data_IF_447672822781
#
_entry.id   IF_447672822781
#
_cell.length_a   1.000
_cell.length_b   1.000
_cell.length_c   1.000
_cell.angle_alpha   90.00
_cell.angle_beta   90.00
_cell.angle_gamma   90.00
#
_symmetry.space_group_name_H-M   'P 1'
#
loop_
_entity.id
_entity.type
_entity.pdbx_description
1 polymer ?
#
# COMPACT_ATOMS: atom_id res chain seq x y z
N UNK A 1 -3.76 9.66 25.11
CA UNK A 1 -4.23 10.02 23.48
C UNK A 1 -4.62 9.29 22.70
N UNK A 2 -5.58 9.23 22.07
CA UNK A 2 -6.09 8.31 21.49
C UNK A 2 -5.45 9.11 19.91
N UNK A 3 -4.69 8.47 19.42
CA UNK A 3 -4.19 8.58 17.94
C UNK A 3 -5.65 9.08 17.26
N UNK A 4 -6.34 9.98 16.95
CA UNK A 4 -7.06 10.51 15.88
C UNK A 4 -6.63 9.59 14.45
N UNK A 5 -7.07 8.81 13.67
CA UNK A 5 -6.79 7.80 12.86
C UNK A 5 -7.62 8.88 11.83
N UNK A 6 -6.66 10.16 11.03
CA UNK A 6 -6.62 11.15 10.28
C UNK A 6 -5.96 10.55 8.79
N UNK A 7 -6.39 11.06 7.27
CA UNK A 7 -5.89 10.25 6.17
C UNK A 7 -5.14 10.77 6.39
N UNK A 8 -4.12 11.28 6.48
CA UNK A 8 -2.73 11.40 6.77
C UNK A 8 -2.02 10.52 6.72
N UNK A 9 -2.21 9.46 8.44
CA UNK A 9 -1.67 8.30 8.47
C UNK A 9 -1.95 7.33 7.29
N UNK A 10 -3.28 7.13 6.57
CA UNK A 10 -3.17 6.36 5.79
C UNK A 10 -2.61 6.05 4.59
N UNK A 11 -2.71 7.99 3.98
CA UNK A 11 -1.96 8.30 2.94
C UNK A 11 0.25 7.87 3.16
N UNK A 12 -0.05 7.84 4.03
CA UNK A 12 2.08 7.74 5.04
C UNK A 12 2.07 5.90 4.50
N UNK A 13 0.88 5.34 5.12
CA UNK A 13 1.27 3.70 4.82
C UNK A 13 0.95 3.39 3.48
N UNK A 14 0.58 3.90 2.78
CA UNK A 14 -0.34 3.89 1.42
C UNK A 14 1.22 4.23 0.94
N UNK A 15 1.53 5.11 0.81
CA UNK A 15 3.06 5.61 0.53
C UNK A 15 3.96 4.46 0.70
N UNK A 16 4.56 4.04 1.63
CA UNK A 16 5.28 3.07 2.10
C UNK A 16 5.26 2.02 1.68
N UNK A 17 3.98 1.30 1.08
CA UNK A 17 3.40 0.25 0.27
C UNK A 17 4.30 0.33 -0.95
N UNK A 18 4.05 1.93 -1.69
CA UNK A 18 4.58 1.95 -3.03
C UNK A 18 6.07 2.11 -3.26
N UNK A 19 6.58 2.88 -2.13
CA UNK A 19 7.94 2.58 -2.00
C UNK A 19 8.21 1.12 -1.72
N UNK A 20 7.81 0.50 -0.44
CA UNK A 20 7.98 -1.45 -1.14
C UNK A 20 8.21 -1.98 -2.01
N UNK A 21 7.32 -2.04 -3.47
CA UNK A 21 7.01 -2.53 -3.88
C UNK A 21 7.92 -1.84 -5.31
N UNK A 22 8.06 -0.47 -5.26
CA UNK A 22 9.56 0.07 -6.42
C UNK A 22 11.23 -0.39 -5.82
N UNK A 23 11.24 -0.59 -5.14
CA UNK A 23 12.39 -1.60 -4.03
C UNK A 23 12.42 -3.00 -4.93
N UNK A 24 11.63 -3.45 -4.46
CA UNK A 24 11.42 -4.90 -4.80
C UNK A 24 11.62 -5.33 -6.31
N UNK A 25 10.51 -4.18 -7.37
CA UNK A 25 10.53 -4.45 -8.36
C UNK A 25 12.21 -3.97 -8.43
N UNK A 26 12.78 -3.00 -8.80
CA UNK A 26 14.26 -2.99 -8.74
C UNK A 26 15.33 -3.93 -8.56
N UNK A 27 14.91 -4.46 -7.14
CA UNK A 27 15.79 -5.67 -6.90
C UNK A 27 15.90 -6.63 -8.16
N UNK A 28 14.43 -7.02 -7.92
CA UNK A 28 13.55 -8.29 -9.22
C UNK A 28 14.95 -7.55 -10.58
N UNK A 29 14.91 -6.49 -11.09
CA UNK A 29 15.64 -6.37 -12.65
C UNK A 29 17.08 -6.17 -12.44
N UNK A 30 17.60 -6.10 -11.45
CA UNK A 30 18.93 -6.18 -11.13
C UNK A 30 19.35 -7.19 -10.97
N UNK A 31 18.55 -8.54 -10.38
CA UNK A 31 18.89 -9.98 -10.45
C UNK A 31 19.02 -10.54 -11.46
N UNK A 32 17.53 -9.96 -12.64
CA UNK A 32 17.44 -10.62 -13.85
C UNK A 32 18.44 -9.88 -14.83
N UNK A 33 19.07 -9.14 -14.33
CA UNK A 33 20.03 -8.69 -15.33
C UNK A 33 21.56 -9.32 -15.02
N UNK A 34 21.43 -9.91 -14.05
CA UNK A 34 22.22 -10.33 -13.37
C UNK A 34 22.41 -12.17 -14.07
N UNK A 35 21.44 -12.40 -13.65
CA UNK A 35 21.28 -13.74 -14.30
C UNK A 35 21.03 -13.69 -15.86
N UNK A 36 20.99 -13.12 -16.61
CA UNK A 36 20.96 -13.00 -17.90
C UNK A 36 22.35 -12.59 -18.43
N UNK A 37 23.21 -11.80 -17.57
CA UNK A 37 24.93 -11.66 -17.72
C UNK A 37 25.53 -12.87 -17.83
N UNK A 38 25.16 -13.23 -16.51
CA UNK A 38 26.14 -14.25 -16.12
C UNK A 38 25.75 -15.90 -16.74
N UNK A 39 24.68 -15.83 -17.73
CA UNK A 39 24.17 -16.86 -18.68
C UNK A 39 24.69 -16.69 -19.83
N UNK A 40 24.98 -15.52 -20.09
CA UNK A 40 25.43 -15.01 -21.70
C UNK A 40 26.28 -15.27 -21.64
N UNK A 41 27.18 -14.94 -20.82
CA UNK A 41 28.69 -14.59 -20.52
C UNK A 41 29.32 -16.48 -20.73
N UNK A 42 30.60 -16.57 -20.22
CA UNK A 42 31.55 -17.88 -20.73
C UNK A 42 31.43 -18.78 -19.31
N UNK A 43 30.11 -17.84 -18.56
CA UNK A 43 29.59 -18.97 -17.13
C UNK A 43 28.71 -19.67 -17.93
N UNK A 44 28.88 -21.25 -18.14
CA UNK A 44 28.21 -22.33 -18.06
C UNK A 44 28.64 -23.13 -17.52
N UNK A 45 27.76 -24.54 -17.49
CA UNK A 45 27.43 -25.56 -16.21
C UNK A 45 26.48 -25.85 -15.76
N UNK A 46 26.60 -26.99 -14.87
CA UNK A 46 25.24 -26.88 -14.19
C UNK A 46 25.38 -26.12 -12.69
N UNK A 47 26.28 -25.18 -12.23
CA UNK A 47 25.85 -23.82 -11.23
C UNK A 47 25.20 -22.81 -12.14
N UNK A 48 25.39 -22.60 -13.08
CA UNK A 48 24.52 -21.46 -13.89
C UNK A 48 23.15 -21.96 -14.18
N UNK A 49 23.06 -22.68 -14.29
CA UNK A 49 22.19 -23.58 -14.61
C UNK A 49 21.29 -23.35 -13.31
N UNK A 50 21.61 -24.05 -12.03
CA UNK A 50 21.28 -23.91 -11.30
C UNK A 50 20.96 -21.83 -10.00
N UNK A 51 21.61 -21.34 -10.37
CA UNK A 51 21.17 -20.07 -11.33
C UNK A 51 19.85 -19.68 -11.21
N UNK A 52 19.81 -19.76 -12.28
CA UNK A 52 18.71 -19.56 -13.44
C UNK A 52 17.42 -20.51 -12.75
N UNK A 53 17.46 -21.67 -12.23
CA UNK A 53 16.42 -22.27 -11.70
C UNK A 53 15.94 -21.09 -10.18
N UNK A 54 16.76 -21.17 -9.71
CA UNK A 54 16.63 -20.96 -8.86
C UNK A 54 15.89 -19.24 -8.77
N UNK A 55 16.35 -18.62 -9.59
CA UNK A 55 15.90 -17.22 -9.78
C UNK A 55 14.47 -17.44 -10.46
N UNK A 56 14.36 -18.01 -11.34
CA UNK A 56 12.80 -17.92 -12.67
C UNK A 56 11.71 -19.17 -10.97
N UNK A 57 12.08 -20.15 -10.60
CA UNK A 57 11.64 -20.87 -9.55
C UNK A 57 11.00 -20.66 -8.36
N UNK A 58 11.59 -19.75 -7.51
CA UNK A 58 12.17 -19.38 -6.70
C UNK A 58 12.08 -18.02 -6.19
N UNK A 59 12.87 -17.13 -6.70
CA UNK A 59 12.70 -15.42 -6.60
C UNK A 59 12.06 -14.60 -7.53
N UNK A 60 11.35 -14.97 -8.65
CA UNK A 60 10.52 -14.50 -9.46
C UNK A 60 9.29 -14.69 -9.08
N UNK A 61 9.00 -15.84 -8.77
CA UNK A 61 7.26 -15.99 -8.23
C UNK A 61 7.00 -15.50 -6.57
N UNK A 62 8.08 -15.09 -5.98
CA UNK A 62 8.14 -14.41 -4.54
C UNK A 62 8.01 -13.09 -5.10
N UNK A 63 9.21 -12.44 -5.47
CA UNK A 63 9.07 -10.76 -5.87
C UNK A 63 8.21 -10.69 -6.33
N UNK A 64 7.81 -11.29 -7.30
CA UNK A 64 6.70 -10.49 -8.68
C UNK A 64 5.34 -10.90 -8.52
N UNK A 65 4.80 -12.14 -8.52
CA UNK A 65 3.56 -12.85 -7.86
C UNK A 65 3.25 -12.76 -6.93
N UNK A 66 3.56 -13.13 -5.46
CA UNK A 66 3.14 -13.07 -4.52
C UNK A 66 3.40 -11.65 -3.41
N UNK A 67 4.51 -10.59 -4.09
CA UNK A 67 4.80 -9.47 -3.37
C UNK A 67 4.37 -7.96 -4.36
N UNK A 68 4.49 -8.14 -5.57
CA UNK A 68 4.15 -7.13 -6.38
C UNK A 68 2.91 -6.94 -7.37
N UNK A 69 2.66 -8.32 -8.08
CA UNK A 69 1.54 -8.08 -8.95
C UNK A 69 0.64 -7.31 -8.35
N UNK A 70 -0.16 -6.57 -9.55
CA UNK A 70 -1.01 -5.48 -8.75
C UNK A 70 -2.37 -5.55 -8.89
N UNK A 71 -3.10 -6.82 -9.04
CA UNK A 71 -4.11 -7.49 -7.99
C UNK A 71 -4.63 -8.34 -6.69
N UNK A 72 -3.00 -9.54 -7.06
CA UNK A 72 -3.11 -10.46 -6.25
C UNK A 72 -2.69 -10.63 -5.51
N UNK A 73 -1.15 -9.82 -5.29
CA UNK A 73 0.14 -9.99 -4.45
C UNK A 73 -0.75 -9.21 -2.85
N UNK A 74 -0.02 -9.71 -1.96
CA UNK A 74 -0.17 -9.20 -0.74
C UNK A 74 -0.09 -7.02 -0.47
N UNK A 75 1.01 -6.83 -1.57
CA UNK A 75 0.98 -5.21 -1.33
C UNK A 75 -0.48 -4.75 -1.82
N UNK A 76 -0.84 -5.22 -2.92
CA UNK A 76 -2.20 -5.00 -3.85
C UNK A 76 -3.24 -5.33 -2.65
N UNK A 77 -2.89 -6.42 -2.05
CA UNK A 77 -4.38 -6.62 -1.01
C UNK A 77 -3.75 -5.54 0.21
N UNK A 78 -2.95 -5.31 0.97
CA UNK A 78 -2.95 -4.10 1.99
C UNK A 78 -3.30 -2.78 1.07
N UNK A 79 -2.96 -2.53 -0.02
CA UNK A 79 -3.17 -1.03 -0.76
C UNK A 79 -4.94 -1.18 -0.90
N UNK A 80 -5.96 -1.97 -0.81
CA UNK A 80 -7.07 -2.39 -0.77
C UNK A 80 -8.26 -2.16 0.56
N UNK A 81 -7.12 -3.05 1.46
CA UNK A 81 -7.44 -2.32 2.56
C UNK A 81 -7.20 -1.33 3.49
N UNK A 82 -5.99 -0.44 3.02
CA UNK A 82 -5.92 1.30 3.01
C UNK A 82 -7.20 2.00 2.80
N UNK A 83 -7.41 1.59 1.38
CA UNK A 83 -8.62 2.46 0.46
C UNK A 83 -9.66 1.84 1.09
N UNK A 84 -10.17 1.50 1.77
CA UNK A 84 -11.25 0.57 2.11
C UNK A 84 -11.80 1.49 3.83
N UNK A 85 -10.29 1.41 4.49
CA UNK A 85 -10.32 2.38 5.98
C UNK A 85 -10.30 3.85 5.69
N UNK A 86 -9.85 4.42 4.51
CA UNK A 86 -9.91 5.76 3.68
C UNK A 86 -11.49 6.07 3.67
N UNK A 87 -12.17 5.39 2.69
CA UNK A 87 -13.52 5.12 2.67
C UNK A 87 -14.28 5.33 3.44
N UNK A 88 -14.30 4.62 4.75
CA UNK A 88 -14.95 4.70 5.79
C UNK A 88 -15.10 5.13 6.85
N UNK A 89 -13.78 5.68 6.48
CA UNK A 89 -13.33 7.32 7.27
C UNK A 89 -14.28 8.64 7.33
N UNK A 90 -14.02 8.57 5.82
CA UNK A 90 -14.41 9.69 4.75
C UNK A 90 -16.05 9.77 4.96
N UNK A 91 -16.63 8.42 5.19
CA UNK A 91 -18.34 8.48 5.02
C UNK A 91 -18.73 8.88 6.58
N UNK A 92 -17.94 8.75 7.46
CA UNK A 92 -17.73 9.17 8.98
C UNK A 92 -17.54 10.21 9.45
N UNK A 93 -16.61 10.54 8.62
CA UNK A 93 -16.46 13.02 8.59
C UNK A 93 -17.60 13.52 7.38
N UNK A 94 -18.40 12.54 7.09
CA UNK A 94 -19.37 13.44 5.99
C UNK A 94 -20.37 13.58 7.14
N UNK A 95 -21.19 12.78 7.26
CA UNK A 95 -21.89 13.10 8.39
C UNK A 95 -21.98 13.89 9.60
N UNK A 96 -20.24 14.03 10.16
CA UNK A 96 -20.48 14.58 11.14
C UNK A 96 -20.12 16.09 10.89
N UNK A 97 -19.43 16.43 9.53
CA UNK A 97 -19.38 17.60 9.16
C UNK A 97 -21.00 17.79 8.07
N UNK A 98 -21.28 17.10 7.66
CA UNK A 98 -22.90 17.69 7.33
C UNK A 98 -23.84 17.54 8.25
N UNK A 99 -23.46 17.24 9.89
CA UNK A 99 -24.21 17.65 10.91
C UNK A 99 -23.74 19.12 11.23
N UNK A 100 -22.36 19.19 11.56
CA UNK A 100 -21.71 20.73 11.96
C UNK A 100 -22.19 21.37 11.08
N UNK A 101 -22.19 21.41 9.10
CA UNK A 101 -22.42 22.07 8.44
C UNK A 101 -24.39 22.42 8.52
N UNK A 102 -25.43 21.51 8.83
CA UNK A 102 -26.84 21.70 9.07
C UNK A 102 -27.57 22.75 10.53
N UNK A 103 -25.89 22.82 11.09
CA UNK A 103 -25.97 23.73 12.39
C UNK A 103 -25.44 24.76 12.70
N UNK A 104 -24.41 25.31 11.68
CA UNK A 104 -23.53 26.19 11.45
C UNK A 104 -24.64 27.53 10.85
N UNK A 105 -24.38 28.68 12.05
CA UNK A 105 -25.55 29.84 12.14
C UNK A 105 -26.82 30.17 12.57
N UNK A 106 -27.09 28.45 13.35
CA UNK A 106 -28.16 28.99 14.26
C UNK A 106 -28.52 29.39 15.44
N UNK A 107 -28.45 30.89 15.51
CA UNK A 107 -28.80 31.78 16.63
C UNK A 107 -29.22 31.01 18.02
N UNK A 108 -30.22 30.07 17.64
CA UNK A 108 -31.22 29.70 18.75
C UNK A 108 -30.62 28.26 19.77
N UNK A 109 -29.18 27.54 19.11
CA UNK A 109 -28.74 26.23 20.19
C UNK A 109 -28.15 27.20 21.25
N UNK A 110 -27.81 28.81 21.15
CA UNK A 110 -27.18 29.36 22.74
C UNK A 110 -28.26 29.88 24.15
N UNK A 111 -29.37 29.90 23.40
CA UNK A 111 -30.70 30.16 24.23
C UNK A 111 -31.33 29.37 25.39
N UNK A 112 -31.11 28.07 24.53
CA UNK A 112 -32.08 26.88 25.36
C UNK A 112 -31.32 26.14 26.22
N UNK A 113 -30.13 26.46 26.96
CA UNK A 113 -29.13 26.11 27.53
C UNK A 113 -29.41 26.65 29.12
N UNK A 114 -29.97 28.11 29.21
CA UNK A 114 -29.91 29.15 30.53
C UNK A 114 -31.77 28.66 30.85
N UNK A 115 -32.60 27.86 31.02
CA UNK A 115 -33.52 27.93 31.39
C UNK A 115 -33.67 26.66 32.12
N UNK A 116 -33.32 25.34 32.37
CA UNK A 116 -33.81 24.53 32.79
C UNK A 116 -32.31 24.58 34.87
#
# INVERSE_FOLDING_TARGET
MATVLNKTIIANASSAVDTYVTTATALYQELNTLITTLTTSNFQGDAADGFKEFFNNKATPILVDSLTAPNTSLTAGIKTMLDNISTSLLDQVDVQLGEGNRTAGDASAAESAAKI
#
